data_IF_467605431914
#
_entry.id   IF_467605431914
#
_cell.length_a   1.000
_cell.length_b   1.000
_cell.length_c   1.000
_cell.angle_alpha   90.00
_cell.angle_beta   90.00
_cell.angle_gamma   90.00
#
_symmetry.space_group_name_H-M   'P 1'
#
loop_
_entity.id
_entity.type
_entity.pdbx_description
1 polymer ?
#
# COMPACT_ATOMS: atom_id res chain seq x y z
N UNK A 1 -9.91 -10.84 -15.10
CA UNK A 1 -10.01 -10.39 -13.83
C UNK A 1 -9.62 -9.39 -13.33
N UNK A 2 -10.74 -7.77 -13.20
CA UNK A 2 -10.01 -6.88 -12.08
C UNK A 2 -10.12 -6.57 -10.80
N UNK A 3 -9.35 -6.35 -10.15
CA UNK A 3 -9.01 -5.81 -8.58
C UNK A 3 -9.20 -4.43 -8.81
N UNK A 4 -9.75 -4.08 -7.72
CA UNK A 4 -9.69 -2.43 -7.17
C UNK A 4 -8.87 -2.61 -5.75
N UNK A 5 -7.99 -1.79 -5.42
CA UNK A 5 -7.14 -2.16 -4.08
C UNK A 5 -6.95 -0.82 -3.84
N UNK A 6 -7.35 -0.83 -2.18
CA UNK A 6 -7.29 0.39 -1.56
C UNK A 6 -5.87 0.16 -0.60
N UNK A 7 -5.28 1.41 -0.38
CA UNK A 7 -4.43 1.72 0.77
C UNK A 7 -4.24 2.86 1.41
N UNK A 8 -4.41 2.83 3.02
CA UNK A 8 -4.56 3.79 3.60
C UNK A 8 -4.18 3.83 5.09
N UNK A 9 -2.72 2.99 4.96
CA UNK A 9 -2.83 2.48 6.44
C UNK A 9 -1.26 3.39 7.15
N UNK A 10 -1.19 4.62 6.45
CA UNK A 10 -0.03 6.10 6.89
C UNK A 10 -0.90 7.29 6.71
N UNK A 11 0.11 7.48 5.57
CA UNK A 11 -0.40 8.99 5.01
C UNK A 11 -0.22 9.62 3.40
N UNK A 12 -0.69 8.25 3.06
CA UNK A 12 -0.96 8.16 1.24
C UNK A 12 -2.08 7.28 0.61
N UNK A 13 -3.35 8.27 0.65
CA UNK A 13 -4.27 7.27 0.28
C UNK A 13 -3.85 7.00 -1.13
N UNK A 14 -4.41 5.43 -1.90
CA UNK A 14 -4.33 4.92 -2.83
C UNK A 14 -5.36 4.06 -3.20
N UNK A 15 -5.52 4.09 -4.35
CA UNK A 15 -6.67 3.51 -5.50
C UNK A 15 -5.85 3.02 -6.64
N UNK A 16 -5.84 1.85 -6.82
CA UNK A 16 -5.48 1.12 -7.91
C UNK A 16 -5.75 -0.16 -8.75
N UNK A 17 -6.14 0.03 -9.91
CA UNK A 17 -6.48 -1.45 -10.80
C UNK A 17 -5.75 -2.04 -11.57
N UNK A 18 -5.79 -3.51 -10.58
CA UNK A 18 -4.79 -4.40 -10.75
C UNK A 18 -5.47 -5.42 -12.00
N UNK A 19 -5.06 -6.08 -13.04
CA UNK A 19 -5.64 -6.96 -14.16
C UNK A 19 -5.16 -8.52 -13.66
N UNK A 20 -5.45 -9.24 -13.33
CA UNK A 20 -5.52 -10.93 -13.30
C UNK A 20 -5.67 -11.01 -14.70
N UNK A 21 -4.46 -11.53 -15.41
CA UNK A 21 -4.97 -12.23 -16.90
C UNK A 21 -5.08 -13.63 -16.53
N UNK A 22 -5.20 -14.38 -17.97
CA UNK A 22 -5.80 -15.69 -18.06
C UNK A 22 -4.46 -16.64 -17.41
N UNK A 23 -2.68 -16.19 -17.78
CA UNK A 23 -1.80 -16.84 -17.88
C UNK A 23 -1.32 -16.59 -15.99
N UNK A 24 -1.88 -15.91 -15.39
CA UNK A 24 -2.17 -15.84 -13.97
C UNK A 24 -1.35 -14.97 -13.45
N UNK A 25 -0.32 -13.93 -14.60
CA UNK A 25 0.03 -12.80 -14.51
C UNK A 25 -0.94 -11.68 -13.61
N UNK A 26 -0.12 -10.80 -13.29
CA UNK A 26 -0.54 -9.09 -13.03
C UNK A 26 -0.42 -8.45 -13.64
N UNK A 27 -1.08 -7.08 -14.00
CA UNK A 27 -0.63 -5.66 -14.36
C UNK A 27 -1.61 -4.89 -14.32
N UNK A 28 -0.84 -3.84 -13.88
CA UNK A 28 -1.49 -2.64 -13.23
C UNK A 28 -1.85 -1.93 -14.22
N UNK A 29 -3.18 -1.49 -14.42
CA UNK A 29 -3.29 -0.59 -15.22
C UNK A 29 -4.13 0.75 -14.74
N UNK A 30 -4.06 0.98 -13.64
CA UNK A 30 -3.76 2.43 -12.57
C UNK A 30 -3.18 2.22 -11.23
N UNK A 31 -2.68 3.33 -11.04
CA UNK A 31 -2.27 3.40 -9.62
C UNK A 31 -2.52 4.95 -9.01
N UNK A 32 -3.15 5.31 -8.37
CA UNK A 32 -3.47 6.80 -8.25
C UNK A 32 -3.08 6.97 -6.79
N UNK A 33 -2.13 7.58 -6.18
CA UNK A 33 -1.88 7.98 -4.82
C UNK A 33 -2.56 9.52 -4.65
N UNK A 34 -2.92 10.01 -3.74
CA UNK A 34 -2.96 11.59 -2.70
C UNK A 34 -2.27 11.27 -1.48
N UNK A 35 -0.99 11.64 -2.05
CA UNK A 35 0.26 11.71 -0.42
C UNK A 35 0.10 13.10 0.20
N UNK A 36 0.10 12.70 1.49
CA UNK A 36 0.03 13.86 2.53
C UNK A 36 1.37 14.56 3.15
N UNK A 37 2.60 14.00 2.52
CA UNK A 37 3.73 14.49 2.40
C UNK A 37 4.12 15.67 3.45
N UNK A 38 3.25 16.65 2.22
CA UNK A 38 3.21 18.62 2.50
C UNK A 38 2.60 19.15 3.49
N UNK A 39 1.76 18.25 4.24
CA UNK A 39 0.68 18.73 5.17
C UNK A 39 1.67 18.25 6.64
N UNK A 40 1.88 17.06 6.12
CA UNK A 40 2.91 16.23 7.34
C UNK A 40 4.60 16.99 7.23
N UNK A 41 4.97 17.89 6.40
CA UNK A 41 5.96 18.13 6.64
C UNK A 41 6.31 19.63 7.80
N UNK A 42 5.38 20.12 7.69
CA UNK A 42 5.22 21.35 8.65
C UNK A 42 4.95 20.97 10.57
N UNK A 43 4.31 19.37 11.04
CA UNK A 43 4.99 18.99 11.98
C UNK A 43 6.17 18.35 12.12
N UNK A 44 7.18 17.98 11.14
CA UNK A 44 8.24 17.05 11.17
C UNK A 44 7.88 15.41 11.41
N UNK A 45 7.18 15.18 10.72
CA UNK A 45 6.23 13.45 11.27
C UNK A 45 5.05 13.37 10.81
N UNK A 46 4.18 12.54 10.35
CA UNK A 46 3.12 12.10 10.50
C UNK A 46 2.15 12.33 11.98
N UNK A 47 0.95 13.48 11.97
CA UNK A 47 -0.22 13.23 12.34
C UNK A 47 -0.92 12.74 12.20
N UNK A 48 -1.50 11.49 13.01
CA UNK A 48 -2.59 10.38 13.19
C UNK A 48 -3.84 10.98 12.72
N UNK A 49 -4.22 12.14 13.49
CA UNK A 49 -5.82 12.63 13.05
C UNK A 49 -5.88 13.14 11.77
N UNK A 50 -4.85 14.36 11.33
CA UNK A 50 -4.75 14.94 10.10
C UNK A 50 -4.74 13.88 9.17
N UNK A 51 -3.69 12.58 9.15
CA UNK A 51 -4.29 11.45 8.27
C UNK A 51 -5.24 11.14 7.68
N UNK A 52 -5.83 10.66 9.26
CA UNK A 52 -7.41 9.95 8.72
C UNK A 52 -8.15 11.15 8.45
N UNK A 53 -7.89 12.67 8.68
CA UNK A 53 -9.21 13.22 7.63
C UNK A 53 -9.12 13.19 6.28
N UNK A 54 -7.36 13.70 5.71
CA UNK A 54 -7.18 13.28 4.23
C UNK A 54 -7.60 12.46 3.47
N UNK A 55 -7.27 11.08 4.11
CA UNK A 55 -7.65 9.72 3.44
C UNK A 55 -9.78 9.90 3.53
N UNK A 56 -10.29 10.38 4.48
CA UNK A 56 -11.73 10.42 4.24
C UNK A 56 -12.10 11.88 2.88
N UNK A 57 -11.20 12.57 2.70
CA UNK A 57 -11.51 13.76 1.52
C UNK A 57 -10.82 13.26 0.35
N UNK A 58 -9.82 12.05 0.66
CA UNK A 58 -9.24 11.38 -1.04
C UNK A 58 -10.02 10.57 -1.59
N UNK A 59 -10.35 9.75 -0.49
CA UNK A 59 -10.50 8.59 -0.84
C UNK A 59 -11.99 7.98 -1.99
N UNK A 60 -13.05 8.94 -2.11
CA UNK A 60 -13.72 8.90 -3.66
C UNK A 60 -13.19 8.87 -4.13
N UNK A 61 -12.69 10.18 -4.11
CA UNK A 61 -11.79 10.77 -5.50
C UNK A 61 -10.84 10.49 -6.20
N UNK A 62 -10.11 9.59 -5.32
CA UNK A 62 -9.04 8.38 -6.13
C UNK A 62 -9.54 7.17 -7.35
N UNK A 63 -10.87 6.66 -6.06
CA UNK A 63 -11.19 5.80 -6.40
C UNK A 63 -11.74 6.15 -7.74
N UNK A 64 -12.71 7.22 -8.36
CA UNK A 64 -12.98 7.46 -9.68
C UNK A 64 -11.94 7.22 -10.59
N UNK A 65 -11.29 8.38 -9.95
CA UNK A 65 -9.76 8.34 -11.09
C UNK A 65 -8.71 7.44 -11.33
N UNK A 66 -8.93 6.22 -10.29
CA UNK A 66 -8.33 4.75 -11.00
C UNK A 66 -9.07 4.24 -11.71
N UNK A 67 -10.35 4.24 -11.65
CA UNK A 67 -11.69 3.39 -12.57
C UNK A 67 -11.56 4.10 -13.93
N UNK A 68 -11.47 5.53 -14.02
CA UNK A 68 -11.23 6.23 -14.90
C UNK A 68 -9.72 6.05 -15.88
N UNK A 69 -8.62 6.06 -15.05
CA UNK A 69 -7.29 5.67 -15.90
C UNK A 69 -7.13 4.15 -15.95
N UNK A 70 -8.30 3.26 -16.05
CA UNK A 70 -7.71 2.23 -15.48
C UNK A 70 -8.76 2.13 -17.23
N UNK A 71 -9.70 2.85 -17.45
CA UNK A 71 -10.33 2.72 -18.38
C UNK A 71 -11.43 1.56 -17.67
N UNK A 72 -12.27 1.66 -16.85
CA UNK A 72 -12.73 -0.10 -16.55
C UNK A 72 -13.97 0.61 -15.49
N UNK A 73 -14.93 0.12 -16.40
CA UNK A 73 -15.96 0.12 -15.28
C UNK A 73 -16.25 -0.26 -14.24
N UNK A 74 -17.23 0.14 -12.76
CA UNK A 74 -17.58 -0.59 -11.63
C UNK A 74 -17.89 -1.67 -11.86
N UNK A 75 -18.27 -2.00 -12.67
CA UNK A 75 -19.46 -3.00 -13.05
C UNK A 75 -18.34 -4.08 -13.33
N UNK A 76 -17.14 -3.83 -13.79
CA UNK A 76 -16.14 -5.02 -14.53
C UNK A 76 -15.37 -5.62 -13.11
N UNK A 77 -15.35 -4.51 -12.09
CA UNK A 77 -14.38 -5.16 -11.00
C UNK A 77 -15.11 -6.71 -10.24
N UNK A 78 -14.17 -7.32 -10.04
CA UNK A 78 -14.75 -8.72 -9.61
C UNK A 78 -14.17 -9.00 -8.62
N UNK A 79 -13.24 -8.28 -7.50
CA UNK A 79 -12.51 -8.27 -6.52
C UNK A 79 -12.13 -7.18 -6.20
N UNK A 80 -12.71 -6.72 -4.59
CA UNK A 80 -12.15 -5.42 -3.73
C UNK A 80 -10.82 -5.89 -2.68
N UNK A 81 -9.85 -5.59 -2.88
CA UNK A 81 -8.80 -5.92 -1.62
C UNK A 81 -8.83 -4.27 -1.22
N UNK A 82 -8.26 -4.30 0.34
CA UNK A 82 -8.18 -3.10 1.15
C UNK A 82 -6.87 -3.86 2.15
N UNK A 83 -6.32 -2.39 2.44
CA UNK A 83 -5.30 -2.87 3.74
C UNK A 83 -5.83 -2.81 4.94
N UNK A 84 -5.44 -3.81 5.79
CA UNK A 84 -6.28 -4.18 6.91
C UNK A 84 -5.07 -3.61 7.87
N UNK A 85 -3.80 -3.98 7.92
CA UNK A 85 -2.75 -3.96 8.75
C UNK A 85 -1.36 -4.42 8.19
N UNK A 86 -0.55 -3.93 8.88
CA UNK A 86 0.03 -2.86 10.24
C UNK A 86 -0.27 -1.36 9.37
N UNK A 87 -0.86 -0.76 11.03
CA UNK A 87 -1.00 0.83 9.97
C UNK A 87 -1.44 1.80 11.35
N UNK A 88 -1.83 3.20 10.89
CA UNK A 88 -2.50 3.96 11.96
C UNK A 88 -3.84 3.57 11.87
N UNK A 89 -4.54 3.22 12.61
CA UNK A 89 -5.47 2.67 13.43
C UNK A 89 -6.76 3.43 12.30
N UNK A 90 -6.61 4.80 12.79
CA UNK A 90 -7.55 5.86 12.20
C UNK A 90 -7.69 5.78 10.93
N UNK A 91 -6.51 5.76 10.14
CA UNK A 91 -6.46 5.96 8.67
C UNK A 91 -6.74 4.40 7.69
N UNK A 92 -6.26 3.39 8.78
CA UNK A 92 -7.04 1.19 7.62
C UNK A 92 -8.60 1.89 8.10
N UNK A 93 -9.48 2.57 9.37
CA UNK A 93 -10.45 2.62 9.42
C UNK A 93 -10.85 3.36 7.78
N UNK A 94 -10.67 4.51 7.43
CA UNK A 94 -11.49 5.10 6.63
C UNK A 94 -10.93 3.93 4.77
N UNK A 95 -10.06 3.38 4.95
CA UNK A 95 -9.71 2.26 3.66
C UNK A 95 -10.84 1.55 3.79
N UNK A 96 -10.64 0.77 5.35
CA UNK A 96 -11.44 -0.50 5.21
C UNK A 96 -12.81 -0.54 5.09
N UNK A 97 -13.49 0.83 5.85
CA UNK A 97 -14.84 1.04 5.66
C UNK A 97 -15.32 1.90 4.33
N UNK A 98 -14.90 2.19 3.44
CA UNK A 98 -15.05 2.67 2.72
C UNK A 98 -15.27 1.23 1.15
N UNK A 99 -14.06 0.56 1.46
CA UNK A 99 -13.95 -0.72 0.92
C UNK A 99 -15.20 -1.81 1.19
N UNK A 100 -15.49 -2.11 2.76
CA UNK A 100 -16.84 -2.45 2.95
C UNK A 100 -17.74 -2.29 2.13
N UNK A 101 -17.84 -0.46 1.91
CA UNK A 101 -19.41 -0.07 1.99
C UNK A 101 -19.52 -0.41 0.05
N UNK A 102 -17.88 0.07 -0.35
CA UNK A 102 -18.46 -0.06 -2.12
C UNK A 102 -18.37 -1.63 -2.04
N UNK A 103 -17.91 -3.18 -1.86
CA UNK A 103 -17.86 -3.97 -1.88
C UNK A 103 -19.44 -4.70 -2.02
N UNK A 104 -19.81 -4.08 -0.42
CA UNK A 104 -21.22 -4.74 -0.21
C UNK A 104 -22.69 -4.05 -1.17
N UNK A 105 -22.33 -2.70 -1.83
CA UNK A 105 -23.58 -2.26 -2.10
C UNK A 105 -23.14 -2.60 -3.43
N UNK A 106 -22.49 -3.33 -4.13
CA UNK A 106 -22.10 -3.89 -5.55
C UNK A 106 -21.66 -5.53 -5.63
N UNK A 107 -22.24 -6.12 -4.63
CA UNK A 107 -21.94 -7.21 -3.89
C UNK A 107 -20.55 -7.95 -4.81
N UNK A 108 -19.66 -7.35 -4.91
CA UNK A 108 -18.67 -7.56 -5.28
C UNK A 108 -17.75 -8.41 -3.49
N UNK A 109 -16.77 -9.66 -4.08
CA UNK A 109 -15.99 -9.76 -2.80
C UNK A 109 -15.14 -8.90 -2.45
N UNK A 110 -14.78 -9.07 -0.82
CA UNK A 110 -13.70 -8.22 -0.04
C UNK A 110 -12.53 -9.26 0.24
N UNK A 111 -11.55 -8.78 0.11
CA UNK A 111 -10.00 -9.55 0.46
C UNK A 111 -9.64 -8.13 1.49
N UNK A 112 -9.29 -8.76 2.57
CA UNK A 112 -8.54 -8.02 4.02
C UNK A 112 -6.83 -7.86 3.16
N UNK A 113 -5.69 -7.09 3.25
CA UNK A 113 -4.77 -7.31 2.97
C UNK A 113 -3.46 -7.05 4.03
N UNK A 114 -2.61 -7.49 4.13
CA UNK A 114 -1.69 -7.39 5.31
C UNK A 114 -0.51 -6.27 4.47
N UNK A 115 -0.32 -4.97 4.99
CA UNK A 115 0.56 -4.12 4.32
C UNK A 115 1.88 -4.71 3.86
N UNK A 116 2.04 -5.32 4.88
CA UNK A 116 4.06 -5.81 4.76
C UNK A 116 3.94 -7.41 3.45
N UNK A 117 2.97 -7.86 3.18
CA UNK A 117 2.94 -8.86 2.28
C UNK A 117 2.74 -8.23 0.99
N UNK A 118 1.93 -6.91 1.23
CA UNK A 118 1.34 -6.14 0.10
C UNK A 118 2.48 -5.53 -0.44
N UNK A 119 3.47 -5.00 0.38
CA UNK A 119 4.80 -4.92 0.00
C UNK A 119 6.17 -5.72 -0.49
N UNK A 120 5.97 -7.37 0.00
CA UNK A 120 6.69 -7.98 -1.08
C UNK A 120 6.10 -8.54 -1.93
N UNK A 121 4.65 -8.73 -2.01
CA UNK A 121 3.70 -8.97 -3.24
C UNK A 121 4.11 -8.33 -4.46
N UNK A 122 4.62 -6.99 -4.26
CA UNK A 122 5.15 -6.11 -5.34
C UNK A 122 6.41 -6.24 -5.89
N UNK A 123 7.18 -7.29 -5.47
CA UNK A 123 7.84 -8.08 -6.49
C UNK A 123 7.33 -9.04 -7.80
N UNK A 124 6.26 -9.37 -7.58
CA UNK A 124 5.53 -10.25 -8.51
C UNK A 124 4.70 -8.93 -9.78
N UNK A 125 4.87 -7.86 -9.49
CA UNK A 125 4.75 -7.20 -10.57
C UNK A 125 5.99 -6.04 -11.28
N UNK A 126 6.35 -6.90 -12.01
CA UNK A 126 7.70 -6.72 -13.10
C UNK A 126 7.92 -5.21 -13.64
N UNK A 127 8.32 -4.57 -13.28
CA UNK A 127 8.41 -3.31 -13.67
C UNK A 127 8.88 -3.17 -15.56
N UNK A 128 9.53 -3.89 -15.69
CA UNK A 128 9.97 -4.39 -17.74
C UNK A 128 9.47 -5.92 -17.39
N UNK A 129 9.20 -6.15 -18.40
CA UNK A 129 8.80 -7.91 -19.05
C UNK A 129 10.23 -8.67 -18.91
N UNK A 130 11.31 -7.73 -19.27
CA UNK A 130 12.79 -8.90 -18.98
C UNK A 130 13.05 -9.02 -17.34
N UNK A 131 12.06 -8.40 -16.58
CA UNK A 131 12.24 -8.45 -14.95
C UNK A 131 12.25 -9.66 -14.72
N UNK A 132 12.93 -10.44 -13.57
CA UNK A 132 12.11 -11.99 -13.72
C UNK A 132 11.25 -11.72 -12.13
N UNK A 133 10.51 -12.19 -12.27
CA UNK A 133 9.24 -12.80 -11.11
C UNK A 133 10.14 -13.98 -10.27
N UNK A 134 9.80 -13.50 -9.10
CA UNK A 134 10.50 -14.60 -8.01
C UNK A 134 9.35 -15.63 -7.75
N UNK A 135 9.79 -16.49 -8.02
CA UNK A 135 8.98 -17.70 -7.32
C UNK A 135 9.51 -18.82 -6.15
N UNK A 136 8.39 -18.70 -5.18
CA UNK A 136 8.47 -18.96 -4.04
C UNK A 136 9.17 -20.39 -3.81
N UNK A 137 10.08 -20.60 -2.86
CA UNK A 137 10.31 -20.26 -1.74
C UNK A 137 11.41 -19.22 -1.93
N UNK A 138 11.43 -17.82 -1.24
CA UNK A 138 12.71 -17.09 -1.47
C UNK A 138 12.25 -16.11 0.01
N UNK A 139 13.52 -15.35 0.18
CA UNK A 139 13.69 -14.33 1.11
C UNK A 139 13.31 -13.03 0.71
N UNK A 140 12.67 -12.63 1.40
CA UNK A 140 12.20 -10.81 1.57
C UNK A 140 13.06 -10.17 2.55
N UNK A 141 13.43 -8.71 2.16
CA UNK A 141 13.94 -8.01 2.34
C UNK A 141 12.93 -6.61 3.03
N UNK A 142 12.25 -6.42 3.45
CA UNK A 142 11.20 -5.44 3.84
C UNK A 142 11.76 -4.32 4.74
N UNK A 143 12.08 -3.11 4.06
CA UNK A 143 13.08 -1.94 4.26
C UNK A 143 11.92 -0.79 3.79
N UNK A 144 11.00 -0.18 4.97
CA UNK A 144 10.33 0.98 4.91
C UNK A 144 10.27 2.47 6.15
N UNK A 145 9.73 3.23 5.94
CA UNK A 145 9.55 3.86 7.24
C UNK A 145 9.54 3.50 8.58
N UNK A 146 8.78 2.46 8.54
CA UNK A 146 8.10 1.82 9.87
C UNK A 146 8.61 0.33 9.92
N UNK A 147 9.13 -0.16 8.86
CA UNK A 147 9.36 -1.44 9.07
C UNK A 147 10.76 -1.78 8.54
N UNK A 148 11.54 -2.97 9.21
CA UNK A 148 12.90 -3.63 8.94
C UNK A 148 12.90 -5.04 9.20
N UNK A 149 12.45 -5.75 8.63
CA UNK A 149 12.34 -6.98 8.89
C UNK A 149 12.56 -7.75 7.42
N UNK A 150 13.35 -9.35 7.87
CA UNK A 150 13.11 -10.62 7.01
C UNK A 150 12.31 -11.74 6.77
N UNK A 151 11.70 -11.59 5.44
CA UNK A 151 10.46 -12.54 5.57
C UNK A 151 11.27 -13.97 5.11
N UNK A 152 10.69 -15.30 5.01
CA UNK A 152 11.17 -15.98 4.43
C UNK A 152 9.44 -16.86 4.08
N UNK A 153 9.70 -15.99 2.45
CA UNK A 153 8.31 -16.44 1.71
C UNK A 153 8.15 -17.80 1.27
N UNK A 154 7.46 -18.92 2.27
CA UNK A 154 7.57 -19.99 1.47
C UNK A 154 6.56 -20.43 0.37
N UNK A 155 5.18 -19.96 0.56
CA UNK A 155 4.24 -20.05 -0.71
C UNK A 155 3.89 -18.18 -1.05
N UNK A 156 2.56 -18.32 -1.91
CA UNK A 156 2.18 -16.52 -2.23
C UNK A 156 1.24 -16.24 -1.06
N UNK A 157 0.80 -16.85 -0.21
CA UNK A 157 0.60 -16.43 1.46
C UNK A 157 0.43 -16.70 2.39
N UNK A 158 1.85 -17.43 2.51
CA UNK A 158 2.66 -18.19 3.61
C UNK A 158 3.67 -17.46 3.93
N UNK A 159 3.93 -16.57 4.69
CA UNK A 159 5.48 -15.19 5.27
C UNK A 159 5.46 -15.94 6.78
N UNK A 160 6.73 -16.56 6.70
CA UNK A 160 7.08 -16.51 8.00
C UNK A 160 8.62 -15.39 8.44
N UNK A 161 8.18 -14.24 9.65
CA UNK A 161 9.23 -13.64 10.16
C UNK A 161 10.70 -14.26 10.29
N UNK A 162 11.24 -13.92 9.88
CA UNK A 162 13.15 -14.72 10.40
C UNK A 162 13.50 -13.58 11.84
N UNK A 163 13.20 -12.22 11.10
CA UNK A 163 14.20 -11.33 12.33
C UNK A 163 13.64 -9.91 11.71
N UNK A 164 13.62 -8.64 12.69
CA UNK A 164 12.78 -7.34 12.45
C UNK A 164 13.89 -6.58 13.80
N UNK A 165 14.30 -5.17 13.02
CA UNK A 165 14.56 -4.55 14.51
C UNK A 165 13.58 -4.35 15.32
N UNK A 166 14.86 -4.20 16.55
CA UNK A 166 14.47 -4.20 18.07
C UNK A 166 13.89 -2.78 18.53
N UNK A 167 14.28 -1.89 17.69
CA UNK A 167 13.69 -0.30 18.15
C UNK A 167 13.79 0.23 16.53
N UNK A 168 14.27 1.20 15.80
CA UNK A 168 14.04 2.04 14.83
C UNK A 168 13.88 1.10 13.30
N UNK A 169 13.11 1.89 12.85
CA UNK A 169 13.48 1.03 11.39
C UNK A 169 14.54 2.01 10.63
N UNK A 170 14.85 1.40 9.56
CA UNK A 170 15.69 1.59 9.07
C UNK A 170 15.40 3.20 8.21
N UNK A 171 14.21 3.51 7.67
CA UNK A 171 13.41 4.59 7.25
C UNK A 171 13.35 5.98 8.36
N UNK A 172 12.58 5.17 9.45
CA UNK A 172 13.02 5.94 10.79
C UNK A 172 14.34 6.78 11.12
N UNK A 173 15.42 5.54 11.06
CA UNK A 173 16.89 6.75 11.48
C UNK A 173 16.97 7.16 11.10
N UNK A 174 16.63 7.02 9.26
CA UNK A 174 16.94 8.12 8.67
C UNK A 174 16.52 9.48 8.88
N UNK A 175 15.17 9.83 8.92
CA UNK A 175 14.57 10.43 9.26
C UNK A 175 14.67 11.10 10.36
N UNK A 176 14.94 10.96 11.63
CA UNK A 176 15.90 11.09 12.89
C UNK A 176 17.25 12.10 12.85
N UNK A 177 17.85 11.03 11.84
CA UNK A 177 19.34 11.69 11.64
C UNK A 177 19.31 13.04 10.96
N UNK A 178 18.49 12.92 9.77
CA UNK A 178 18.05 13.95 9.03
C UNK A 178 17.70 15.33 9.90
N UNK A 179 16.65 14.96 10.40
CA UNK A 179 16.53 16.31 11.32
C UNK A 179 17.45 16.84 12.09
N UNK A 180 18.34 15.76 12.19
CA UNK A 180 19.50 16.19 13.36
C UNK A 180 20.67 17.21 12.75
N UNK A 181 20.53 16.83 11.48
CA UNK A 181 21.74 17.26 10.28
C UNK A 181 20.66 18.29 9.42
N UNK A 182 19.40 18.41 9.62
CA UNK A 182 18.93 19.70 9.04
C UNK A 182 18.57 19.47 7.64
N UNK A 183 18.37 18.14 7.13
CA UNK A 183 17.75 17.80 6.16
C UNK A 183 16.05 17.64 6.37
N UNK A 184 15.40 17.79 5.32
CA UNK A 184 13.83 18.06 5.43
C UNK A 184 13.10 16.71 5.26
N UNK A 185 12.05 16.69 6.22
CA UNK A 185 11.00 15.36 6.27
C UNK A 185 11.40 14.96 4.63
N UNK A 186 10.41 13.96 4.05
CA UNK A 186 11.17 12.59 4.51
C UNK A 186 12.82 13.34 4.41
N UNK A 187 13.79 12.43 4.97
CA UNK A 187 15.22 12.46 4.86
C UNK A 187 15.66 11.56 4.09
N UNK A 188 15.24 10.10 3.96
CA UNK A 188 15.63 9.17 3.20
C UNK A 188 15.50 9.09 1.57
N UNK A 189 14.64 10.11 1.15
CA UNK A 189 14.78 10.89 0.24
C UNK A 189 16.21 11.39 -0.45
N UNK A 190 17.32 10.47 -1.19
CA UNK A 190 18.22 11.02 -2.02
C UNK A 190 18.14 11.99 -3.20
#
# INVERSE_FOLDING_TARGET
MNILAFESSCDETSAAVVRREDDGRFRVLSDIIASQVETHRLYGGVVPEIASRAHIEAISKITYEALEAAGVALSDIGLVAVTANPGLIGALLVGVNFAKGLAAANGIPLVAVDHIKGHIAAAYLPAKESDGVPVPPFLALAVSGGHTAIYKVNTYTDYRLIGTTRDDAIGESFDKVGRLIGIPYPAGRG
#
